data_IF_139232210234
#
_entry.id   IF_139232210234
#
_cell.length_a   1.000
_cell.length_b   1.000
_cell.length_c   1.000
_cell.angle_alpha   90.00
_cell.angle_beta   90.00
_cell.angle_gamma   90.00
#
_symmetry.space_group_name_H-M   'P 1'
#
loop_
_entity.id
_entity.type
_entity.pdbx_description
1 polymer ?
#
# COMPACT_ATOMS: atom_id res chain seq x y z
N UNK A 1 -21.45 29.37 -5.40
CA UNK A 1 -20.62 30.59 -5.07
C UNK A 1 -19.44 29.46 -4.43
N UNK A 2 -18.06 29.38 -5.78
CA UNK A 2 -16.97 28.84 -5.74
C UNK A 2 -16.20 28.50 -4.11
N UNK A 3 -16.29 27.78 -3.72
CA UNK A 3 -14.94 27.36 -2.30
C UNK A 3 -13.83 27.06 -3.26
N UNK A 4 -12.72 27.96 -2.96
CA UNK A 4 -11.63 28.34 -4.00
C UNK A 4 -10.35 27.48 -2.45
N UNK A 5 -10.20 25.80 -3.06
CA UNK A 5 -9.44 25.30 -1.86
C UNK A 5 -7.80 26.06 -2.05
N UNK A 6 -7.75 26.65 -0.77
CA UNK A 6 -6.29 27.81 -0.79
C UNK A 6 -5.48 26.91 -0.67
N UNK A 7 -4.77 26.27 -1.27
CA UNK A 7 -3.33 25.71 -1.26
C UNK A 7 -2.19 26.56 -0.43
N UNK A 8 -2.42 26.75 0.91
CA UNK A 8 -1.68 27.46 1.97
C UNK A 8 -0.26 26.89 2.09
N UNK A 9 0.57 27.77 1.55
CA UNK A 9 1.86 27.23 1.32
C UNK A 9 1.95 27.10 3.23
N UNK A 10 3.06 25.89 3.78
CA UNK A 10 3.21 26.01 5.08
C UNK A 10 3.72 27.24 5.55
N UNK A 11 3.51 27.69 6.89
CA UNK A 11 4.52 28.41 7.28
C UNK A 11 6.04 28.29 7.27
N UNK A 12 7.20 28.64 7.08
CA UNK A 12 8.24 28.57 7.62
C UNK A 12 9.03 27.85 8.59
N UNK A 13 8.92 28.10 9.36
CA UNK A 13 9.09 27.26 10.96
C UNK A 13 8.75 25.87 11.08
N UNK A 14 6.97 25.59 10.75
CA UNK A 14 6.36 24.25 10.87
C UNK A 14 7.40 23.60 9.30
N UNK A 15 8.17 24.11 8.34
CA UNK A 15 8.52 23.50 7.10
C UNK A 15 10.18 22.97 8.01
N UNK A 16 10.58 23.90 8.73
CA UNK A 16 11.80 23.17 8.97
C UNK A 16 11.77 21.87 9.81
N UNK A 17 11.06 22.23 11.10
CA UNK A 17 10.82 20.96 12.25
C UNK A 17 10.14 19.89 11.62
N UNK A 18 9.39 19.57 10.49
CA UNK A 18 8.60 18.43 9.37
C UNK A 18 9.97 17.69 8.62
N UNK A 19 11.01 19.20 8.11
CA UNK A 19 11.96 18.27 7.60
C UNK A 19 13.11 17.75 8.42
N UNK A 20 13.26 18.15 9.04
CA UNK A 20 13.98 17.55 10.53
C UNK A 20 13.74 16.20 10.83
N UNK A 21 12.79 16.27 11.14
CA UNK A 21 11.39 14.94 11.50
C UNK A 21 11.70 13.90 10.61
N UNK A 22 11.39 14.32 9.25
CA UNK A 22 11.49 13.47 8.21
C UNK A 22 12.85 12.63 8.04
N UNK A 23 14.10 13.49 8.07
CA UNK A 23 15.41 13.39 7.92
C UNK A 23 15.69 12.23 9.07
N UNK A 24 15.47 12.76 10.17
CA UNK A 24 15.07 11.94 11.38
C UNK A 24 15.04 10.57 11.24
N UNK A 25 13.24 10.55 10.57
CA UNK A 25 12.83 9.05 10.37
C UNK A 25 13.37 8.07 9.43
N UNK A 26 13.93 9.19 8.43
CA UNK A 26 15.05 8.22 7.46
C UNK A 26 16.34 8.03 7.87
N UNK A 27 16.99 8.63 8.34
CA UNK A 27 18.44 8.30 8.93
C UNK A 27 18.95 7.72 10.18
N UNK A 28 17.95 8.17 11.54
CA UNK A 28 18.19 7.25 12.59
C UNK A 28 16.87 6.30 12.57
N UNK A 29 15.77 6.52 12.14
CA UNK A 29 14.84 4.97 12.43
C UNK A 29 14.98 4.05 11.31
N UNK A 30 15.94 4.70 9.74
CA UNK A 30 15.72 3.62 8.93
C UNK A 30 14.74 3.60 8.68
N UNK A 31 13.45 4.26 7.81
CA UNK A 31 12.13 3.81 7.52
C UNK A 31 12.20 4.62 6.26
N UNK A 32 11.55 3.81 5.37
CA UNK A 32 11.58 4.31 4.05
C UNK A 32 10.90 6.12 3.95
N UNK A 33 11.78 6.48 2.56
CA UNK A 33 11.12 8.35 2.42
C UNK A 33 9.75 8.09 2.20
N UNK A 34 8.73 7.45 1.42
CA UNK A 34 7.57 7.31 1.88
C UNK A 34 6.71 7.24 3.06
N UNK A 35 7.26 6.56 3.90
CA UNK A 35 7.14 6.57 5.32
C UNK A 35 7.14 7.60 6.16
N UNK A 36 8.42 8.24 5.77
CA UNK A 36 8.92 9.68 6.08
C UNK A 36 8.04 10.95 5.72
N UNK A 37 7.42 10.55 4.64
CA UNK A 37 6.50 11.61 4.22
C UNK A 37 5.24 11.34 4.66
N UNK A 38 4.99 10.62 4.59
CA UNK A 38 3.47 10.34 5.30
C UNK A 38 3.22 10.32 7.13
N UNK A 39 4.45 10.41 8.02
CA UNK A 39 4.53 10.41 9.02
C UNK A 39 4.90 12.16 9.06
N UNK A 40 5.42 12.74 8.60
CA UNK A 40 5.35 14.33 8.05
C UNK A 40 4.66 15.23 7.95
N UNK A 41 3.44 14.12 7.65
CA UNK A 41 2.46 15.09 6.81
C UNK A 41 1.60 14.73 8.36
N UNK A 42 1.67 14.05 9.00
CA UNK A 42 0.88 13.96 10.25
C UNK A 42 1.74 14.91 10.86
N UNK A 43 2.57 15.45 11.32
CA UNK A 43 2.92 15.90 12.10
C UNK A 43 3.05 17.38 11.29
N UNK A 44 3.01 18.14 10.20
CA UNK A 44 2.67 19.00 9.80
C UNK A 44 1.10 19.53 10.24
N UNK A 45 -0.01 18.60 10.13
CA UNK A 45 -1.17 18.51 10.50
C UNK A 45 -1.29 19.63 11.81
N UNK A 46 -0.82 18.56 12.67
CA UNK A 46 -0.44 18.90 14.08
C UNK A 46 -0.07 20.42 14.42
N UNK A 47 1.40 20.37 14.04
CA UNK A 47 1.83 21.88 14.06
C UNK A 47 0.94 23.04 13.55
N UNK A 48 0.41 22.75 12.62
CA UNK A 48 -0.35 23.65 11.85
C UNK A 48 -2.02 24.03 12.90
N UNK A 49 -2.25 23.14 13.51
CA UNK A 49 -3.61 23.36 14.69
C UNK A 49 -2.83 23.96 15.99
N UNK A 50 -1.97 23.44 16.27
CA UNK A 50 -1.08 23.57 17.88
C UNK A 50 -0.03 24.17 18.07
N UNK A 51 0.59 24.30 17.34
CA UNK A 51 2.10 25.16 17.22
C UNK A 51 2.37 25.44 16.07
N UNK A 52 1.47 26.86 15.91
CA UNK A 52 1.72 27.74 14.84
C UNK A 52 3.37 28.41 14.74
N UNK A 53 3.63 28.76 15.67
CA UNK A 53 4.79 29.05 15.78
C UNK A 53 6.39 28.76 15.81
N UNK A 54 5.99 27.09 15.24
CA UNK A 54 6.99 26.06 14.98
C UNK A 54 7.70 25.57 15.93
N UNK A 55 9.20 26.23 15.67
CA UNK A 55 9.98 25.22 17.01
C UNK A 55 9.66 26.54 18.24
N UNK A 56 9.10 27.26 18.60
CA UNK A 56 9.35 28.43 19.68
C UNK A 56 7.38 27.94 20.39
N UNK A 57 6.94 27.22 19.57
CA UNK A 57 5.26 26.57 20.30
C UNK A 57 5.41 24.99 20.65
N UNK A 58 6.55 24.40 20.18
CA UNK A 58 7.30 23.26 20.90
C UNK A 58 7.05 22.74 22.12
N UNK A 59 7.63 23.73 22.92
CA UNK A 59 7.60 23.20 24.37
C UNK A 59 6.79 23.75 25.43
N UNK A 60 5.52 24.36 24.48
CA UNK A 60 3.89 24.24 25.24
C UNK A 60 2.85 23.49 24.65
N UNK A 61 3.48 22.29 23.93
CA UNK A 61 2.56 21.26 23.58
C UNK A 61 1.69 20.64 24.33
N UNK A 62 0.83 20.35 25.13
CA UNK A 62 0.27 19.48 26.17
C UNK A 62 -0.30 18.25 25.62
N UNK A 63 -0.66 17.41 26.40
CA UNK A 63 -1.44 16.14 26.05
C UNK A 63 -2.82 16.49 25.63
N UNK A 64 -3.51 17.55 25.96
CA UNK A 64 -4.83 18.13 25.56
C UNK A 64 -5.14 18.35 24.09
N UNK A 65 -3.51 19.42 24.06
CA UNK A 65 -3.51 19.04 22.27
C UNK A 65 -3.29 18.01 21.62
N UNK A 66 -2.69 17.21 22.18
CA UNK A 66 -2.81 15.88 21.32
C UNK A 66 -3.74 14.91 21.32
N UNK A 67 -4.79 14.93 22.53
CA UNK A 67 -6.02 14.36 22.64
C UNK A 67 -6.96 15.37 21.54
N UNK A 68 -7.13 16.48 21.56
CA UNK A 68 -7.96 17.60 20.39
C UNK A 68 -7.13 17.31 19.11
N UNK A 69 -6.34 17.01 18.47
CA UNK A 69 -5.77 16.69 17.23
C UNK A 69 -6.27 15.00 17.14
N UNK A 70 -6.36 14.02 17.73
CA UNK A 70 -6.83 12.77 17.49
C UNK A 70 -8.11 12.58 17.37
N UNK A 71 -8.98 13.79 18.40
CA UNK A 71 -10.70 13.79 17.76
C UNK A 71 -10.76 14.69 16.80
N UNK A 72 -10.10 15.56 16.20
CA UNK A 72 -10.62 16.28 15.01
C UNK A 72 -10.22 15.02 13.66
N UNK A 73 -9.09 14.43 13.69
CA UNK A 73 -8.64 13.52 12.74
C UNK A 73 -9.82 12.47 12.67
N UNK A 74 -10.13 11.79 13.96
CA UNK A 74 -11.53 11.06 13.75
C UNK A 74 -12.68 11.49 13.37
N UNK A 75 -12.62 12.56 13.32
CA UNK A 75 -14.20 13.03 12.61
C UNK A 75 -13.91 12.92 11.49
N UNK A 76 -12.76 13.48 10.65
CA UNK A 76 -12.41 13.85 9.40
C UNK A 76 -12.23 12.31 8.54
N UNK A 77 -11.78 11.02 9.30
CA UNK A 77 -10.89 9.94 8.64
C UNK A 77 -11.95 8.63 9.09
N UNK A 78 -11.90 7.85 8.59
CA UNK A 78 -12.91 6.78 8.78
C UNK A 78 -11.54 5.83 9.79
N UNK A 79 -12.44 4.94 10.97
CA UNK A 79 -11.96 4.46 12.02
C UNK A 79 -10.49 3.44 11.55
N UNK A 80 -10.41 2.86 9.92
CA UNK A 80 -9.35 1.96 9.61
C UNK A 80 -8.04 3.42 9.20
N UNK A 81 -8.19 4.26 8.63
CA UNK A 81 -7.18 5.41 8.65
C UNK A 81 -6.35 5.91 9.88
N UNK A 82 -7.07 5.94 11.26
CA UNK A 82 -6.47 6.39 12.31
C UNK A 82 -5.17 5.55 12.74
N UNK A 83 -5.40 4.41 12.10
CA UNK A 83 -3.79 3.83 12.38
C UNK A 83 -2.35 4.73 11.88
N UNK A 84 -2.09 4.94 10.64
CA UNK A 84 -0.78 5.69 10.44
C UNK A 84 -1.16 6.97 10.93
N UNK A 85 -1.82 7.50 11.23
CA UNK A 85 -1.74 8.70 11.84
C UNK A 85 -1.49 9.12 13.25
N UNK A 86 -1.77 7.63 14.00
CA UNK A 86 -1.43 7.35 15.54
C UNK A 86 0.10 7.12 15.20
N UNK A 87 0.19 6.71 14.19
CA UNK A 87 2.36 5.57 14.52
C UNK A 87 2.96 7.02 13.91
N UNK A 88 2.02 7.89 12.84
CA UNK A 88 2.49 9.43 12.62
C UNK A 88 3.43 10.38 13.98
N UNK A 89 2.08 10.38 14.72
CA UNK A 89 1.92 11.01 15.79
C UNK A 89 2.98 10.69 16.92
N UNK A 90 2.46 9.11 16.96
CA UNK A 90 3.52 8.40 18.09
C UNK A 90 4.96 8.97 18.09
N UNK A 91 5.71 8.56 16.40
CA UNK A 91 6.71 8.59 16.03
C UNK A 91 7.30 10.38 16.01
N UNK A 92 6.45 11.29 15.66
CA UNK A 92 6.28 12.54 16.15
C UNK A 92 6.99 13.11 17.44
N UNK A 93 6.25 12.63 18.41
CA UNK A 93 6.19 13.08 19.91
C UNK A 93 7.39 12.78 20.41
N UNK A 94 7.98 11.00 19.91
CA UNK A 94 9.78 10.77 20.49
C UNK A 94 10.65 11.61 19.70
N UNK A 95 10.40 12.12 18.55
CA UNK A 95 11.45 12.98 18.35
C UNK A 95 11.21 14.31 18.92
N UNK A 96 10.46 14.67 19.03
CA UNK A 96 10.53 15.67 20.21
C UNK A 96 11.40 16.19 20.87
N UNK A 97 11.27 14.93 21.82
CA UNK A 97 11.66 14.68 23.14
C UNK A 97 12.92 14.24 22.52
N UNK A 98 13.66 13.26 21.62
CA UNK A 98 14.95 12.92 21.51
C UNK A 98 15.58 14.19 21.03
N UNK A 99 15.38 15.48 20.31
CA UNK A 99 15.54 16.32 19.78
C UNK A 99 15.58 17.53 20.78
N UNK A 100 15.40 17.09 21.71
CA UNK A 100 15.25 17.62 23.02
C UNK A 100 14.14 19.08 22.54
N UNK A 101 13.22 19.45 21.51
CA UNK A 101 12.58 20.01 21.13
C UNK A 101 11.32 20.13 22.47
N UNK A 102 11.15 19.63 23.43
CA UNK A 102 9.90 19.00 24.30
C UNK A 102 10.33 18.37 25.57
N UNK A 103 10.31 19.12 26.38
CA UNK A 103 11.02 18.28 28.20
C UNK A 103 10.89 17.18 28.57
N UNK A 104 9.40 16.51 27.93
CA UNK A 104 8.68 15.25 28.24
C UNK A 104 8.49 13.95 26.60
N UNK A 105 8.28 12.50 26.93
CA UNK A 105 8.17 11.93 25.85
C UNK A 105 6.58 12.00 26.49
N UNK A 106 6.06 12.68 25.34
CA UNK A 106 4.35 12.81 24.90
C UNK A 106 3.93 11.23 24.40
N UNK A 107 4.29 10.44 23.76
CA UNK A 107 4.21 9.50 23.10
C UNK A 107 3.46 8.22 23.84
N UNK A 108 3.33 8.22 25.15
CA UNK A 108 2.28 7.49 25.88
C UNK A 108 1.54 8.03 26.16
N UNK A 109 1.08 9.05 26.07
CA UNK A 109 -0.37 9.31 25.98
C UNK A 109 -1.46 9.04 24.70
N UNK A 110 -0.64 8.45 23.70
CA UNK A 110 -1.67 8.15 22.69
C UNK A 110 -2.24 6.87 23.04
N UNK A 111 -3.88 6.73 22.55
CA UNK A 111 -4.12 5.37 23.51
C UNK A 111 -4.00 4.21 22.47
N UNK A 112 -3.72 3.18 23.30
CA UNK A 112 -3.56 1.66 22.34
C UNK A 112 -4.66 1.31 21.66
N UNK A 113 -4.47 1.80 20.32
CA UNK A 113 -5.59 0.86 19.21
C UNK A 113 -5.18 -0.41 18.89
N UNK A 114 -5.75 -1.04 20.10
CA UNK A 114 -6.52 -2.63 20.10
C UNK A 114 -7.02 -2.56 18.83
N UNK A 115 -6.68 -2.28 17.44
CA UNK A 115 -7.06 -2.96 16.05
C UNK A 115 -7.29 -4.72 16.71
N UNK A 116 -8.59 -4.89 17.26
CA UNK A 116 -8.85 -6.59 17.23
C UNK A 116 -9.75 -6.20 15.73
N UNK A 117 -8.48 -6.46 14.63
CA UNK A 117 -8.98 -6.18 13.75
C UNK A 117 -9.13 -7.59 13.32
N UNK A 118 -9.91 -8.55 13.61
CA UNK A 118 -10.70 -9.93 12.73
C UNK A 118 -10.20 -9.07 11.47
N UNK A 119 -9.67 -9.43 11.00
CA UNK A 119 -9.38 -9.39 9.20
C UNK A 119 -9.96 -9.66 8.74
N UNK A 120 -11.36 -8.59 8.08
CA UNK A 120 -12.37 -8.90 7.06
C UNK A 120 -11.47 -9.80 6.11
N UNK A 121 -11.86 -10.77 5.58
CA UNK A 121 -11.23 -11.55 4.46
C UNK A 121 -11.40 -10.60 3.62
N UNK A 122 -9.93 -10.22 2.82
CA UNK A 122 -10.63 -9.13 1.37
C UNK A 122 -11.13 -10.18 0.58
N UNK A 123 -12.03 -8.98 -0.08
CA UNK A 123 -13.45 -9.65 -0.29
C UNK A 123 -12.88 -10.39 -2.28
N UNK A 124 -13.03 -11.90 -1.90
CA UNK A 124 -12.22 -12.31 -3.24
C UNK A 124 -13.01 -11.69 -4.50
N UNK A 125 -12.34 -11.66 -5.35
CA UNK A 125 -12.50 -10.91 -7.21
C UNK A 125 -13.15 -12.46 -7.97
N UNK A 126 -14.28 -12.64 -8.37
CA UNK A 126 -14.61 -13.59 -9.47
C UNK A 126 -13.77 -13.71 -10.28
N UNK A 127 -13.38 -14.83 -10.69
CA UNK A 127 -12.73 -14.75 -12.24
C UNK A 127 -13.56 -14.28 -13.09
N UNK A 128 -14.70 -13.94 -13.70
CA UNK A 128 -15.35 -13.54 -14.11
C UNK A 128 -15.16 -11.85 -14.45
N UNK A 129 -15.16 -11.44 -13.21
CA UNK A 129 -14.82 -9.92 -12.79
C UNK A 129 -13.97 -9.47 -13.28
N UNK A 130 -12.22 -10.30 -12.72
CA UNK A 130 -11.02 -10.22 -13.41
C UNK A 130 -10.93 -10.01 -15.10
N UNK A 131 -11.70 -11.60 -15.75
CA UNK A 131 -11.76 -11.05 -17.16
C UNK A 131 -11.99 -10.25 -17.78
N UNK A 132 -13.40 -9.09 -17.24
CA UNK A 132 -13.65 -7.94 -17.10
C UNK A 132 -13.29 -6.99 -17.18
N UNK A 133 -12.38 -7.30 -16.52
CA UNK A 133 -11.46 -5.60 -16.36
C UNK A 133 -10.65 -5.90 -16.97
N UNK A 134 -10.09 -7.11 -17.79
CA UNK A 134 -9.11 -7.67 -18.72
C UNK A 134 -9.32 -6.74 -20.10
N UNK A 135 -10.54 -7.83 -20.29
CA UNK A 135 -11.34 -6.76 -21.40
C UNK A 135 -12.04 -5.60 -21.75
N UNK A 136 -12.04 -4.92 -20.62
CA UNK A 136 -12.21 -3.25 -20.95
C UNK A 136 -10.99 -2.68 -21.37
N UNK A 137 -9.87 -3.41 -21.63
CA UNK A 137 -8.71 -2.63 -22.18
C UNK A 137 -8.61 -2.81 -23.33
N UNK A 138 -8.32 -1.32 -24.21
CA UNK A 138 -8.63 -1.18 -25.58
C UNK A 138 -7.19 -1.78 -25.78
N UNK A 139 -6.40 -2.59 -26.13
CA UNK A 139 -5.39 -3.25 -26.40
C UNK A 139 -4.57 -2.57 -27.65
N UNK A 140 -5.29 -2.32 -28.45
CA UNK A 140 -5.06 -1.12 -29.78
C UNK A 140 -4.44 0.59 -29.62
N UNK A 141 -4.50 0.75 -28.54
CA UNK A 141 -4.07 1.79 -27.55
C UNK A 141 -2.81 1.64 -26.71
N UNK A 142 -1.10 2.43 -26.75
CA UNK A 142 -0.61 2.51 -25.89
C UNK A 142 -1.08 2.04 -24.29
N UNK A 143 -2.10 3.32 -23.83
CA UNK A 143 -2.83 3.27 -22.80
C UNK A 143 -3.21 1.86 -22.35
N UNK A 144 -4.19 1.43 -22.99
CA UNK A 144 -4.64 -0.21 -22.61
C UNK A 144 -4.09 -1.04 -23.01
N UNK A 145 -2.83 -0.99 -23.81
CA UNK A 145 -1.72 -2.12 -23.52
C UNK A 145 -1.16 -2.06 -22.47
N UNK A 146 -0.65 -1.06 -21.96
CA UNK A 146 -0.05 -0.87 -20.80
C UNK A 146 -1.08 -1.61 -19.73
N UNK A 147 -2.14 -0.89 -19.69
CA UNK A 147 -3.20 -0.97 -18.69
C UNK A 147 -3.43 -2.66 -18.35
N UNK A 148 -3.39 -3.49 -19.53
CA UNK A 148 -3.69 -4.97 -19.35
C UNK A 148 -2.48 -5.33 -19.08
N UNK A 149 -1.14 -5.26 -19.11
CA UNK A 149 -0.15 -5.49 -18.72
C UNK A 149 -0.02 -5.24 -17.60
N UNK A 150 -0.23 -4.49 -16.60
CA UNK A 150 -0.44 -3.49 -15.17
C UNK A 150 -1.70 -4.98 -14.62
N UNK A 151 -2.60 -5.11 -15.11
CA UNK A 151 -3.49 -5.91 -14.65
C UNK A 151 -3.18 -7.48 -14.89
N UNK A 152 -2.53 -7.87 -15.60
CA UNK A 152 -1.92 -9.32 -15.68
C UNK A 152 -0.54 -9.59 -14.22
N UNK A 153 0.32 -8.45 -14.36
CA UNK A 153 1.24 -8.71 -13.10
C UNK A 153 0.34 -8.76 -12.04
N UNK A 154 -0.51 -7.76 -11.50
CA UNK A 154 -1.33 -7.62 -10.27
C UNK A 154 -2.45 -9.06 -10.33
N UNK A 155 -2.84 -9.47 -11.03
CA UNK A 155 -3.90 -10.78 -10.97
C UNK A 155 -3.03 -12.15 -11.18
N UNK A 156 -1.85 -12.42 -11.84
CA UNK A 156 -1.52 -13.33 -12.56
C UNK A 156 0.10 -13.80 -11.30
N UNK A 157 0.80 -12.83 -11.11
CA UNK A 157 1.40 -12.99 -10.53
C UNK A 157 1.75 -12.47 -9.27
N UNK A 158 0.58 -12.31 -8.47
CA UNK A 158 0.27 -11.69 -7.31
C UNK A 158 0.84 -10.28 -6.86
N UNK A 159 1.97 -9.50 -8.08
CA UNK A 159 2.74 -8.07 -7.65
C UNK A 159 1.93 -6.88 -6.96
N UNK A 160 3.24 -6.62 -5.53
CA UNK A 160 2.40 -5.22 -5.20
C UNK A 160 2.39 -4.24 -6.36
N UNK A 161 1.71 -3.12 -6.31
CA UNK A 161 1.61 -1.82 -6.72
C UNK A 161 2.95 -1.54 -7.10
N UNK A 162 3.41 -1.40 -5.46
CA UNK A 162 5.21 -0.66 -5.73
C UNK A 162 6.46 -1.44 -6.80
N UNK A 163 5.90 -2.58 -6.92
CA UNK A 163 6.65 -3.91 -7.59
C UNK A 163 6.95 -3.60 -8.93
N UNK A 164 5.21 -3.55 -8.90
CA UNK A 164 4.97 -3.08 -10.41
C UNK A 164 5.83 -2.12 -11.22
N UNK A 165 5.29 -0.71 -10.48
CA UNK A 165 5.93 0.67 -10.98
C UNK A 165 6.95 0.88 -10.48
N UNK A 166 7.92 -0.13 -9.82
CA UNK A 166 9.42 -0.28 -9.74
C UNK A 166 10.42 -1.07 -11.11
N UNK A 167 9.61 -1.64 -11.98
CA UNK A 167 10.05 -2.41 -12.76
C UNK A 167 10.76 -1.81 -13.80
N UNK A 168 11.86 -2.72 -14.47
CA UNK A 168 13.00 -1.90 -15.28
C UNK A 168 13.17 -3.03 -16.31
N UNK A 169 13.39 -2.25 -17.52
CA UNK A 169 14.02 -3.24 -18.27
C UNK A 169 14.64 -4.51 -18.36
N UNK A 170 15.71 -4.09 -17.48
CA UNK A 170 16.79 -4.91 -17.04
C UNK A 170 15.81 -5.98 -16.32
N UNK A 171 14.76 -6.20 -15.78
CA UNK A 171 14.09 -7.22 -14.76
C UNK A 171 13.21 -8.18 -15.57
N UNK A 172 13.42 -8.20 -17.03
CA UNK A 172 13.05 -8.85 -17.71
C UNK A 172 13.96 -9.99 -18.70
N UNK A 173 13.42 -11.30 -18.11
CA UNK A 173 14.69 -11.65 -18.77
C UNK A 173 14.22 -12.79 -19.88
N UNK A 174 13.59 -12.45 -21.00
CA UNK A 174 13.04 -12.64 -21.98
C UNK A 174 13.28 -14.33 -22.32
N UNK A 175 14.74 -14.71 -22.15
CA UNK A 175 15.40 -16.18 -22.64
C UNK A 175 15.23 -17.30 -22.17
N UNK A 176 14.88 -16.82 -20.16
CA UNK A 176 14.41 -18.00 -19.53
C UNK A 176 13.26 -17.60 -19.05
N UNK A 177 12.57 -16.82 -19.10
CA UNK A 177 10.97 -16.78 -19.15
C UNK A 177 10.96 -16.44 -17.97
N UNK A 178 11.51 -15.44 -17.06
CA UNK A 178 11.24 -14.75 -15.88
C UNK A 178 11.39 -13.10 -16.15
N UNK A 179 11.07 -13.40 -14.51
CA UNK A 179 10.67 -11.44 -13.98
C UNK A 179 11.46 -11.54 -12.99
N UNK A 180 12.63 -10.63 -12.60
CA UNK A 180 12.87 -10.08 -11.38
C UNK A 180 12.12 -9.23 -10.61
N UNK A 181 11.80 -9.44 -9.74
CA UNK A 181 10.57 -8.24 -8.65
C UNK A 181 11.87 -8.12 -7.31
N UNK A 182 12.14 -6.57 -7.54
CA UNK A 182 12.73 -5.92 -6.20
C UNK A 182 11.77 -5.75 -4.82
N UNK A 183 11.73 -6.42 -3.69
CA UNK A 183 11.66 -6.26 -2.49
C UNK A 183 11.67 -5.23 -1.80
N UNK A 184 10.61 -4.54 -0.86
CA UNK A 184 10.55 -3.30 -0.21
C UNK A 184 11.90 -3.46 0.37
N UNK A 185 12.35 -4.59 1.52
CA UNK A 185 14.18 -4.87 1.90
C UNK A 185 15.36 -5.19 0.75
N UNK A 186 15.46 -4.58 -0.22
CA UNK A 186 16.13 -5.18 -0.78
C UNK A 186 16.50 -6.37 -1.46
N UNK A 187 15.76 -7.42 -1.05
CA UNK A 187 15.79 -8.75 -1.89
C UNK A 187 15.18 -8.77 -2.80
N UNK A 188 15.60 -9.76 -3.94
CA UNK A 188 15.47 -10.10 -5.44
C UNK A 188 14.79 -11.08 -5.11
N UNK A 189 13.75 -11.31 -5.65
CA UNK A 189 12.65 -12.60 -5.98
C UNK A 189 13.14 -12.58 -7.64
N UNK A 190 13.19 -13.77 -8.29
CA UNK A 190 12.74 -14.17 -9.65
C UNK A 190 11.20 -15.05 -9.39
N UNK A 191 10.60 -14.67 -10.43
CA UNK A 191 9.43 -15.07 -10.96
C UNK A 191 9.32 -16.19 -12.00
N UNK A 192 8.92 -16.81 -12.57
CA UNK A 192 8.26 -17.82 -13.73
C UNK A 192 7.27 -16.12 -14.51
N UNK A 193 7.66 -15.70 -16.11
CA UNK A 193 6.92 -15.07 -16.76
C UNK A 193 6.09 -15.95 -17.46
N UNK A 194 4.65 -16.29 -16.89
CA UNK A 194 4.11 -16.72 -17.87
C UNK A 194 3.56 -15.97 -19.51
N UNK A 195 3.17 -16.87 -20.03
CA UNK A 195 3.82 -16.75 -22.10
C UNK A 195 2.59 -15.30 -22.15
N UNK A 196 0.93 -15.24 -21.48
CA UNK A 196 0.18 -14.37 -21.31
C UNK A 196 0.56 -13.18 -21.06
N UNK A 197 1.99 -12.87 -19.87
CA UNK A 197 2.01 -11.84 -19.10
C UNK A 197 3.18 -11.29 -20.12
N UNK A 198 4.24 -12.12 -20.96
CA UNK A 198 4.97 -12.11 -21.23
C UNK A 198 5.02 -11.24 -22.80
N UNK A 199 3.79 -11.75 -22.91
CA UNK A 199 3.28 -11.47 -24.64
C UNK A 199 2.69 -9.96 -23.82
N UNK A 200 1.82 -9.75 -23.35
CA UNK A 200 1.27 -8.78 -23.14
C UNK A 200 2.44 -7.44 -22.65
N UNK A 201 3.17 -7.55 -22.17
CA UNK A 201 4.36 -6.81 -22.29
C UNK A 201 5.23 -6.20 -23.23
N UNK A 202 5.66 -7.45 -23.98
CA UNK A 202 6.11 -7.34 -25.18
C UNK A 202 5.22 -6.11 -26.15
N UNK A 203 3.69 -6.58 -25.92
CA UNK A 203 3.28 -5.53 -26.49
C UNK A 203 2.86 -4.23 -25.96
N UNK A 204 2.36 -4.02 -25.04
CA UNK A 204 3.11 -2.43 -24.59
C UNK A 204 4.05 -1.93 -25.25
N UNK A 205 5.64 -2.96 -24.80
CA UNK A 205 6.99 -2.38 -24.90
C UNK A 205 6.90 -1.55 -26.51
N UNK A 206 6.54 -2.32 -27.70
CA UNK A 206 6.83 -2.24 -28.35
C UNK A 206 6.01 -0.27 -29.05
N UNK A 207 4.49 -0.64 -28.52
CA UNK A 207 3.65 0.39 -28.56
C UNK A 207 3.78 1.40 -27.77
N UNK A 208 4.68 1.92 -27.05
CA UNK A 208 5.39 2.97 -26.39
C UNK A 208 6.19 3.55 -26.35
N UNK A 209 6.25 4.95 -26.55
CA UNK A 209 7.37 6.00 -26.73
C UNK A 209 8.82 5.55 -26.44
N UNK A 210 9.90 5.41 -27.33
CA UNK A 210 11.24 5.14 -26.42
C UNK A 210 11.55 6.58 -25.71
N UNK A 211 12.38 6.30 -24.86
CA UNK A 211 12.71 7.02 -23.58
C UNK A 211 14.14 6.74 -23.18
N UNK A 212 14.75 7.96 -22.19
CA UNK A 212 15.99 7.56 -21.66
C UNK A 212 15.82 6.68 -20.59
N UNK A 213 14.58 6.53 -19.99
CA UNK A 213 14.90 6.00 -18.69
C UNK A 213 14.42 4.49 -18.59
N UNK A 214 14.95 3.45 -17.88
CA UNK A 214 14.69 1.88 -18.19
C UNK A 214 13.41 1.37 -17.39
N UNK A 215 12.86 2.40 -17.17
CA UNK A 215 11.19 1.92 -16.67
C UNK A 215 10.20 1.47 -17.94
N UNK A 216 9.74 -0.17 -16.98
CA UNK A 216 8.92 -0.29 -17.74
C UNK A 216 7.24 -0.19 -17.99
N UNK A 217 7.19 1.00 -16.96
CA UNK A 217 5.46 1.52 -16.87
C UNK A 217 5.92 2.64 -16.81
N UNK A 218 5.42 3.64 -17.91
CA UNK A 218 5.33 4.71 -18.15
C UNK A 218 4.20 5.87 -18.03
N UNK A 219 3.92 7.14 -17.45
CA UNK A 219 2.57 8.02 -18.07
C UNK A 219 2.52 7.97 -19.28
N UNK A 220 1.22 8.67 -19.68
CA UNK A 220 0.91 8.55 -20.55
C UNK A 220 0.35 10.26 -20.90
N UNK A 221 0.39 10.86 -19.63
CA UNK A 221 0.15 11.96 -19.13
C UNK A 221 1.89 12.77 -18.87
N UNK A 222 1.98 14.17 -19.18
CA UNK A 222 3.42 15.11 -18.76
C UNK A 222 3.72 14.63 -17.37
N UNK A 223 4.65 14.49 -16.81
CA UNK A 223 6.35 14.63 -17.66
C UNK A 223 6.54 13.47 -18.71
N UNK A 224 5.20 12.24 -18.73
CA UNK A 224 5.70 10.99 -19.45
C UNK A 224 6.96 10.22 -18.53
N UNK A 225 7.28 10.47 -17.17
CA UNK A 225 8.13 9.64 -16.55
C UNK A 225 7.67 8.32 -15.94
N UNK A 226 8.58 7.47 -15.29
CA UNK A 226 7.76 6.17 -14.52
C UNK A 226 6.73 6.48 -13.91
N UNK A 227 5.57 5.59 -14.05
CA UNK A 227 4.21 5.19 -13.30
C UNK A 227 4.41 5.42 -12.01
N UNK A 228 4.03 5.99 -11.00
CA UNK A 228 4.19 5.91 -9.48
C UNK A 228 3.21 5.25 -9.43
N UNK A 229 3.75 4.15 -8.04
CA UNK A 229 2.66 3.68 -7.26
C UNK A 229 1.36 3.78 -7.36
N UNK A 230 0.74 4.85 -7.04
CA UNK A 230 -0.46 5.49 -7.40
C UNK A 230 -1.03 5.25 -8.66
N UNK A 231 -0.33 5.71 -9.66
CA UNK A 231 -1.30 5.67 -10.99
C UNK A 231 -1.09 3.82 -11.18
N UNK A 232 -0.11 3.40 -10.74
CA UNK A 232 -0.49 1.49 -10.79
C UNK A 232 -1.54 1.20 -10.53
N UNK A 233 -2.03 2.12 -8.88
CA UNK A 233 -2.96 1.35 -7.84
C UNK A 233 -4.40 1.99 -8.53
N UNK A 234 -4.63 3.75 -9.10
CA UNK A 234 -5.61 3.46 -10.12
C UNK A 234 -5.90 2.67 -11.42
N UNK A 235 -5.02 1.62 -12.04
CA UNK A 235 -5.26 0.91 -13.09
C UNK A 235 -6.69 0.25 -12.79
N UNK A 236 -6.31 -0.56 -11.93
CA UNK A 236 -7.65 -1.48 -11.89
C UNK A 236 -9.04 -0.45 -11.23
N UNK A 237 -9.18 0.27 -10.91
CA UNK A 237 -9.97 1.05 -10.39
C UNK A 237 -11.02 1.35 -11.63
N UNK A 238 -9.49 2.46 -12.73
CA UNK A 238 -10.35 2.53 -13.94
C UNK A 238 -10.88 1.14 -14.86
N UNK A 239 -10.08 0.21 -14.97
CA UNK A 239 -10.70 -0.74 -15.35
C UNK A 239 -11.91 -1.04 -14.99
N UNK A 240 -12.32 -1.07 -13.64
CA UNK A 240 -13.77 -1.14 -12.94
C UNK A 240 -14.74 -0.25 -13.60
N UNK A 241 -14.39 1.03 -13.47
CA UNK A 241 -15.06 2.01 -14.09
C UNK A 241 -15.59 1.88 -15.96
N UNK A 242 -14.51 1.46 -16.26
CA UNK A 242 -15.03 1.15 -17.62
C UNK A 242 -15.52 0.16 -17.92
N UNK A 243 -15.67 -1.20 -17.45
CA UNK A 243 -16.42 -2.61 -17.63
C UNK A 243 -17.94 -2.34 -16.72
N UNK A 244 -18.12 -1.11 -16.02
CA UNK A 244 -19.25 -0.80 -15.42
C UNK A 244 -19.32 -1.46 -13.83
N UNK A 245 -17.89 -2.15 -13.30
CA UNK A 245 -18.33 -2.95 -12.35
C UNK A 245 -17.98 -2.00 -10.78
N UNK A 246 -17.94 -2.67 -9.94
CA UNK A 246 -17.65 -2.55 -8.29
C UNK A 246 -16.64 -2.14 -8.52
N UNK A 247 -15.87 -1.36 -7.76
CA UNK A 247 -14.69 -0.97 -7.81
C UNK A 247 -13.35 -1.85 -7.57
N UNK A 248 -12.51 -2.49 -8.41
CA UNK A 248 -11.42 -3.45 -7.75
C UNK A 248 -10.57 -2.95 -7.30
N UNK A 249 -9.68 -3.37 -6.22
CA UNK A 249 -8.43 -2.26 -5.83
C UNK A 249 -7.38 -3.53 -6.59
N UNK A 250 -5.93 -3.02 -6.62
CA UNK A 250 -4.56 -3.29 -7.03
C UNK A 250 -4.38 -4.82 -5.74
N UNK A 251 -4.77 -4.43 -4.46
CA UNK A 251 -4.75 -5.42 -3.07
C UNK A 251 -5.48 -6.47 -3.13
N UNK A 252 -6.45 -6.03 -3.77
CA UNK A 252 -7.98 -7.04 -3.94
C UNK A 252 -7.69 -8.32 -5.02
N UNK A 253 -7.01 -8.16 -6.26
CA UNK A 253 -6.11 -8.51 -7.08
C UNK A 253 -5.29 -9.47 -6.40
N UNK A 254 -4.32 -9.48 -5.47
CA UNK A 254 -3.10 -9.95 -5.06
C UNK A 254 -3.95 -10.85 -4.18
N UNK A 255 -5.16 -10.32 -3.39
CA UNK A 255 -5.64 -11.63 -2.62
C UNK A 255 -6.37 -12.24 -2.90
N UNK A 256 -7.04 -12.13 -4.33
CA UNK A 256 -7.86 -13.06 -5.29
C UNK A 256 -6.75 -14.10 -5.60
N UNK A 257 -5.85 -14.27 -5.96
CA UNK A 257 -4.92 -14.92 -6.55
C UNK A 257 -4.66 -15.91 -5.11
N UNK A 258 -4.45 -15.27 -4.34
CA UNK A 258 -3.58 -15.99 -2.95
C UNK A 258 -4.56 -16.91 -2.45
N UNK A 259 -6.24 -16.50 -2.54
CA UNK A 259 -7.38 -17.55 -2.25
C UNK A 259 -7.38 -17.93 -2.99
N UNK A 260 -7.32 -18.03 -4.53
CA UNK A 260 -7.41 -19.12 -5.52
C UNK A 260 -6.74 -20.22 -5.33
N UNK A 261 -5.06 -20.32 -5.18
CA UNK A 261 -4.02 -20.99 -4.57
C UNK A 261 -4.38 -21.68 -3.62
N UNK A 262 -4.79 -21.05 -2.33
CA UNK A 262 -5.38 -22.09 -1.60
C UNK A 262 -6.65 -23.33 -1.70
N UNK A 263 -7.90 -22.63 -2.61
CA UNK A 263 -8.23 -23.04 -3.02
C UNK A 263 -8.29 -24.30 -4.03
N UNK A 264 -7.23 -24.14 -4.54
CA UNK A 264 -6.64 -25.23 -5.50
C UNK A 264 -6.06 -26.10 -4.76
N UNK A 265 -5.86 -26.08 -3.37
CA UNK A 265 -4.92 -27.26 -2.89
C UNK A 265 -3.63 -26.86 -2.13
N UNK A 266 -2.71 -25.44 -2.38
CA UNK A 266 -1.63 -25.16 -2.25
C UNK A 266 -2.04 -25.05 -0.62
N UNK A 267 -0.47 -25.42 -0.14
CA UNK A 267 -0.42 -24.64 1.58
C UNK A 267 -0.11 -23.26 2.00
N UNK A 268 -0.74 -23.02 3.11
CA UNK A 268 -0.06 -21.30 3.63
C UNK A 268 0.65 -21.23 3.49
N UNK A 269 2.08 -22.26 3.40
CA UNK A 269 3.32 -21.78 3.13
C UNK A 269 3.69 -21.49 1.59
N UNK A 270 3.41 -22.26 0.69
CA UNK A 270 3.10 -22.14 -0.67
C UNK A 270 2.63 -20.61 -1.13
N UNK A 271 1.82 -20.42 -0.57
CA UNK A 271 0.56 -18.82 -0.90
C UNK A 271 2.02 -17.97 -0.01
N UNK A 272 2.73 -18.13 1.12
CA UNK A 272 3.38 -17.20 1.09
C UNK A 272 4.72 -16.94 0.54
N UNK A 273 5.27 -17.82 -0.13
CA UNK A 273 6.02 -17.54 -0.93
C UNK A 273 6.03 -17.13 -2.05
N UNK A 274 4.60 -17.69 -3.09
CA UNK A 274 4.40 -16.36 -4.00
C UNK A 274 4.22 -15.36 -3.69
N UNK A 275 3.48 -14.59 -2.85
CA UNK A 275 2.97 -13.85 -2.27
C UNK A 275 4.34 -12.40 -1.73
N UNK A 276 5.43 -13.46 -1.49
CA UNK A 276 6.59 -12.62 -0.83
C UNK A 276 6.57 -11.82 -0.19
N UNK A 277 6.04 -12.88 1.26
CA UNK A 277 5.88 -12.10 2.76
C UNK A 277 6.68 -12.68 3.55
N UNK A 278 7.12 -11.14 3.98
CA UNK A 278 8.56 -11.39 4.43
C UNK A 278 8.37 -12.03 6.22
N UNK A 279 6.39 -11.67 6.62
CA UNK A 279 6.51 -12.07 8.20
C UNK A 279 5.34 -13.25 7.68
N UNK A 280 5.53 -13.90 8.28
CA UNK A 280 4.40 -15.64 8.66
C UNK A 280 2.80 -14.74 8.99
N UNK A 281 3.33 -13.42 9.87
CA UNK A 281 1.61 -12.98 10.49
C UNK A 281 1.07 -12.40 9.10
N UNK A 282 1.50 -12.27 8.30
CA UNK A 282 0.91 -11.75 6.69
C UNK A 282 0.14 -12.61 6.25
N UNK A 283 0.67 -14.19 6.23
CA UNK A 283 -0.06 -15.05 5.69
C UNK A 283 -1.14 -15.85 6.13
N UNK A 284 -1.25 -15.66 7.77
CA UNK A 284 -1.89 -16.22 8.61
C UNK A 284 -3.22 -15.44 8.56
N UNK A 285 -3.53 -13.96 8.06
CA UNK A 285 -4.53 -13.50 7.06
C UNK A 285 -5.44 -14.77 6.05
N UNK A 286 -5.09 -15.75 5.56
CA UNK A 286 -6.09 -16.99 5.07
C UNK A 286 -5.88 -17.71 5.19
N UNK A 287 -5.11 -17.71 7.00
CA UNK A 287 -6.13 -19.09 7.68
C UNK A 287 -7.33 -19.45 8.00
N UNK A 288 -8.08 -18.13 7.71
CA UNK A 288 -9.34 -18.23 8.50
C UNK A 288 -9.98 -18.74 6.63
N UNK A 289 -9.35 -18.62 5.52
CA UNK A 289 -9.87 -19.31 4.43
C UNK A 289 -9.67 -21.00 4.40
N UNK A 290 -8.40 -21.32 4.90
CA UNK A 290 -7.97 -22.52 4.76
C UNK A 290 -8.97 -23.23 6.15
N UNK A 291 -9.62 -22.61 7.18
CA UNK A 291 -10.44 -23.00 7.87
C UNK A 291 -11.41 -23.79 7.46
N UNK A 292 -12.41 -23.65 6.28
CA UNK A 292 -13.14 -24.42 5.69
C UNK A 292 -12.41 -25.83 5.22
N UNK A 293 -11.34 -25.71 5.09
CA UNK A 293 -10.93 -27.30 4.75
C UNK A 293 -10.36 -27.78 5.89
N UNK A 294 -10.72 -27.26 7.15
CA UNK A 294 -10.30 -27.82 8.56
C UNK A 294 -11.52 -28.41 9.14
N UNK A 295 -12.80 -28.21 8.15
CA UNK A 295 -14.06 -28.06 9.07
C UNK A 295 -14.39 -29.68 9.24
N UNK A 296 -13.95 -30.34 8.10
CA UNK A 296 -13.88 -31.79 7.99
C UNK A 296 -13.25 -32.76 8.94
N UNK A 297 -11.94 -32.47 9.21
CA UNK A 297 -10.95 -32.39 10.56
C UNK A 297 -11.50 -32.04 11.99
N UNK A 298 -12.36 -31.07 12.49
CA UNK A 298 -13.00 -30.54 13.29
C UNK A 298 -13.21 -32.17 14.34
N UNK A 299 -13.61 -32.40 14.95
CA UNK A 299 -13.91 -33.09 15.80
C UNK A 299 -14.94 -32.42 16.43
N UNK A 300 -16.22 -33.45 16.74
CA UNK A 300 -17.89 -33.00 16.81
C UNK A 300 -17.18 -32.64 18.64
N UNK A 301 -17.89 -31.48 19.22
CA UNK A 301 -17.19 -31.15 20.25
C UNK A 301 -17.97 -31.89 21.23
N UNK A 302 -17.09 -32.37 22.47
CA UNK A 302 -17.85 -33.59 23.14
C UNK A 302 -19.72 -32.78 23.86
N UNK A 303 -20.22 -33.14 23.25
CA UNK A 303 -21.53 -32.85 24.16
C UNK A 303 -21.59 -33.06 25.45
N UNK A 304 -21.95 -32.78 26.33
CA UNK A 304 -22.23 -32.66 27.35
C UNK A 304 -23.25 -33.95 27.93
N UNK A 305 -22.98 -34.91 28.43
CA UNK A 305 -23.94 -35.68 28.85
C UNK A 305 -24.08 -35.10 29.96
N UNK A 306 -25.72 -35.31 29.55
CA UNK A 306 -26.25 -34.89 31.08
C UNK A 306 -26.63 -36.23 32.04
N UNK A 307 -26.30 -35.82 33.16
CA UNK A 307 -26.04 -36.90 34.12
C UNK A 307 -27.53 -36.43 35.26
#
# INVERSE_FOLDING_TARGET
>A
MSATARTGKTPAPITEVVTAFREYTIEVRGLSYWTAQTRGDVARRFLAAHAPSGVDGLPAVSVDQVHAFFRSEAQRLATTSMGPVLDGMRSFLRFLFAAELHAHDLSGCLPAITTQRHPKLPRHVPPEVVRALLDSCDRATTTGARDYAVLLLLSRLALRANEVARLELADLHWRTSEVTIHSKTGRLDQLPLPTDVGTALADYLQSRREAPDRAVFRSALPPFGRMSRNAIVFVPRTASARAGLPTVGAHQLRHTTATGLLRAGASLGDVGQVLRHDRHQTTALYAAVDARSLEPLARPWPSATAS
#
